data_IF_274045179610
#
_entry.id   IF_274045179610
#
_cell.length_a   1.000
_cell.length_b   1.000
_cell.length_c   1.000
_cell.angle_alpha   90.00
_cell.angle_beta   90.00
_cell.angle_gamma   90.00
#
_symmetry.space_group_name_H-M   'P 1'
#
loop_
_entity.id
_entity.type
_entity.pdbx_description
1 polymer ?
#
# COMPACT_ATOMS: atom_id res chain seq x y z
N UNK A 1 10.32 16.64 -29.88
CA UNK A 1 10.60 16.28 -28.21
C UNK A 1 8.50 16.95 -28.31
N UNK A 2 7.85 15.56 -27.42
CA UNK A 2 6.43 16.12 -27.47
C UNK A 2 5.85 17.08 -26.22
N UNK A 3 5.21 16.91 -25.38
CA UNK A 3 5.09 17.95 -24.47
C UNK A 3 5.40 17.28 -22.87
N UNK A 4 4.98 16.15 -23.34
CA UNK A 4 5.48 15.22 -22.08
C UNK A 4 7.06 15.76 -21.85
N UNK A 5 7.59 15.12 -22.71
CA UNK A 5 9.33 15.21 -22.44
C UNK A 5 9.74 16.48 -22.19
N UNK A 6 9.22 17.57 -22.99
CA UNK A 6 9.34 19.32 -22.47
C UNK A 6 9.26 19.56 -21.08
N UNK A 7 7.82 18.96 -20.60
CA UNK A 7 7.13 19.01 -18.72
C UNK A 7 8.71 18.24 -17.86
N UNK A 8 8.73 16.94 -18.59
CA UNK A 8 10.32 16.60 -17.96
C UNK A 8 11.32 17.45 -17.64
N UNK A 9 11.74 17.48 -18.74
CA UNK A 9 12.84 18.26 -18.76
C UNK A 9 13.21 19.47 -17.53
N UNK A 10 11.81 20.17 -17.95
CA UNK A 10 11.73 21.48 -16.98
C UNK A 10 12.03 21.30 -15.41
N UNK A 11 10.82 19.66 -15.15
CA UNK A 11 10.95 19.45 -13.98
C UNK A 11 12.29 19.00 -13.10
N UNK A 12 12.90 18.18 -14.01
CA UNK A 12 14.26 17.20 -13.44
C UNK A 12 15.66 18.92 -13.28
N UNK A 13 15.15 19.97 -14.21
CA UNK A 13 15.76 21.24 -13.35
C UNK A 13 15.46 21.80 -11.89
N UNK A 14 14.50 21.45 -11.24
CA UNK A 14 13.71 22.08 -10.40
C UNK A 14 13.49 20.99 -9.08
N UNK A 15 13.34 19.79 -9.40
CA UNK A 15 12.77 18.64 -8.90
C UNK A 15 13.90 17.22 -8.75
N UNK A 16 14.75 16.80 -8.05
CA UNK A 16 15.15 15.88 -7.98
C UNK A 16 14.99 14.31 -8.71
N UNK A 17 15.36 14.06 -10.55
CA UNK A 17 15.11 13.68 -11.22
C UNK A 17 13.71 13.23 -11.40
N UNK A 18 13.04 14.86 -11.64
CA UNK A 18 11.78 15.45 -12.00
C UNK A 18 10.73 14.65 -11.80
N UNK A 19 10.85 14.30 -10.48
CA UNK A 19 9.44 13.58 -9.51
C UNK A 19 9.74 13.51 -8.54
N UNK A 20 8.35 13.48 -7.52
CA UNK A 20 8.29 13.59 -6.02
C UNK A 20 8.19 12.23 -5.55
N UNK A 21 8.04 11.13 -5.97
CA UNK A 21 8.34 9.83 -6.02
C UNK A 21 8.81 8.66 -7.33
N UNK A 22 10.46 8.35 -6.70
CA UNK A 22 11.48 7.83 -7.87
C UNK A 22 10.51 6.67 -9.06
N UNK A 23 9.43 5.90 -8.50
CA UNK A 23 8.54 4.97 -9.48
C UNK A 23 8.05 5.93 -10.54
N UNK A 24 7.63 7.05 -10.65
CA UNK A 24 6.78 8.10 -11.54
C UNK A 24 8.24 8.52 -12.40
N UNK A 25 9.45 8.04 -12.04
CA UNK A 25 10.45 8.95 -13.26
C UNK A 25 10.52 7.93 -14.58
N UNK A 26 9.51 6.82 -14.56
CA UNK A 26 9.79 5.75 -15.93
C UNK A 26 11.41 5.21 -15.99
N UNK A 27 12.05 5.06 -14.72
CA UNK A 27 13.76 4.56 -14.56
C UNK A 27 13.50 3.15 -15.07
N UNK A 28 12.44 2.00 -14.38
CA UNK A 28 12.46 0.75 -14.98
C UNK A 28 11.80 0.51 -15.82
N UNK A 29 11.29 1.03 -16.95
CA UNK A 29 10.45 1.09 -18.43
C UNK A 29 11.28 1.61 -19.39
N UNK A 30 12.35 2.78 -18.94
CA UNK A 30 12.26 4.20 -19.89
C UNK A 30 11.40 4.87 -20.40
N UNK A 31 11.74 5.58 -21.09
CA UNK A 31 10.87 6.67 -21.93
C UNK A 31 10.62 7.95 -20.74
N UNK A 32 10.04 8.84 -21.38
CA UNK A 32 9.60 9.72 -20.21
C UNK A 32 7.97 9.82 -19.72
N UNK A 33 7.67 10.06 -18.49
CA UNK A 33 6.76 9.94 -17.71
C UNK A 33 5.29 10.83 -18.31
N UNK A 34 4.68 10.59 -18.42
CA UNK A 34 3.51 11.12 -18.63
C UNK A 34 2.46 12.34 -17.51
N UNK A 35 2.47 13.21 -18.14
CA UNK A 35 2.19 14.61 -17.31
C UNK A 35 0.79 14.68 -17.20
N UNK A 36 -0.01 14.34 -15.98
CA UNK A 36 -1.35 14.65 -15.84
C UNK A 36 -2.08 15.26 -15.79
N UNK A 37 -2.84 15.90 -16.39
CA UNK A 37 -4.00 17.11 -16.19
C UNK A 37 -4.94 16.98 -16.18
N UNK A 38 -5.89 15.95 -15.57
CA UNK A 38 -7.36 15.82 -15.65
C UNK A 38 -7.42 14.41 -15.03
N UNK A 39 -8.63 13.88 -14.50
CA UNK A 39 -9.20 12.16 -14.48
C UNK A 39 -10.16 12.24 -14.29
N UNK A 40 -11.16 11.36 -14.45
CA UNK A 40 -12.58 11.35 -14.34
C UNK A 40 -12.47 9.81 -14.58
N UNK A 41 -13.46 8.96 -13.27
CA UNK A 41 -13.80 7.51 -13.49
C UNK A 41 -12.31 7.06 -13.26
N UNK A 42 -12.35 5.79 -14.50
CA UNK A 42 -11.41 4.91 -14.92
C UNK A 42 -10.49 5.37 -15.78
N UNK A 43 -10.28 6.64 -16.13
CA UNK A 43 -9.75 7.90 -17.03
C UNK A 43 -8.66 8.73 -16.76
N UNK A 44 -7.28 8.87 -17.00
CA UNK A 44 -6.76 10.42 -17.13
C UNK A 44 -6.33 10.62 -18.61
N UNK A 45 -6.16 11.91 -18.42
CA UNK A 45 -5.87 12.54 -19.59
C UNK A 45 -3.92 13.14 -19.46
N UNK A 46 -3.47 13.01 -19.94
CA UNK A 46 -2.00 13.77 -19.74
C UNK A 46 -1.90 15.28 -20.45
N UNK A 47 -1.19 16.09 -20.74
CA UNK A 47 -0.34 17.22 -20.96
C UNK A 47 -0.54 17.14 -22.83
N UNK A 48 -0.63 16.24 -23.16
CA UNK A 48 -0.81 16.28 -24.81
C UNK A 48 -2.36 16.01 -24.91
N UNK A 49 -3.45 15.46 -24.53
CA UNK A 49 -4.28 15.11 -24.39
C UNK A 49 -4.87 14.12 -24.57
N UNK A 50 -3.78 13.04 -24.54
CA UNK A 50 -3.93 11.83 -24.84
C UNK A 50 -4.88 10.95 -23.56
N UNK A 51 -5.69 9.93 -23.43
CA UNK A 51 -6.76 9.91 -22.72
C UNK A 51 -6.00 7.89 -22.73
N UNK A 52 -5.93 7.59 -21.17
CA UNK A 52 -5.59 6.43 -21.14
C UNK A 52 -6.48 6.00 -19.61
N UNK A 53 -6.93 4.57 -19.79
CA UNK A 53 -7.43 3.91 -18.68
C UNK A 53 -6.71 3.51 -17.66
N UNK A 54 -6.50 4.04 -16.35
CA UNK A 54 -5.67 4.26 -15.24
C UNK A 54 -5.58 2.80 -14.47
N UNK A 55 -4.68 2.06 -14.34
CA UNK A 55 -4.92 0.88 -13.50
C UNK A 55 -3.78 1.42 -12.47
N UNK A 56 -3.44 2.68 -11.89
CA UNK A 56 -2.60 3.17 -10.88
C UNK A 56 -3.25 3.41 -9.83
N UNK A 57 -4.56 4.55 -9.87
CA UNK A 57 -5.21 4.75 -9.87
C UNK A 57 -4.65 5.49 -8.29
N UNK A 58 -3.60 6.25 -8.81
CA UNK A 58 -2.87 7.30 -7.44
C UNK A 58 -2.11 6.14 -6.80
N UNK A 59 -1.85 4.92 -6.74
CA UNK A 59 -1.40 3.91 -6.23
C UNK A 59 -2.11 3.23 -5.39
N UNK A 60 -3.65 3.06 -5.18
CA UNK A 60 -4.32 2.47 -4.91
C UNK A 60 -5.54 3.35 -4.20
N UNK A 61 -5.38 4.56 -3.62
CA UNK A 61 -6.46 5.23 -2.52
C UNK A 61 -7.81 5.52 -4.05
N UNK A 62 -7.77 6.03 -5.14
CA UNK A 62 -8.81 5.73 -6.02
C UNK A 62 -9.70 4.80 -6.13
N UNK A 63 -10.41 4.38 -5.15
CA UNK A 63 -11.39 2.84 -5.42
C UNK A 63 -12.65 3.09 -5.75
N UNK A 64 -13.05 4.17 -5.56
CA UNK A 64 -14.12 4.91 -6.33
C UNK A 64 -14.15 5.56 -7.84
N UNK A 65 -12.47 5.47 -8.33
CA UNK A 65 -12.32 6.23 -9.71
C UNK A 65 -11.97 7.99 -9.38
N UNK A 66 -11.67 8.14 -10.41
CA UNK A 66 -10.99 9.89 -10.13
C UNK A 66 -11.86 10.29 -10.24
N UNK A 67 -12.08 11.85 -9.34
CA UNK A 67 -13.11 13.15 -9.52
C UNK A 67 -14.29 12.18 -9.22
N UNK A 68 -14.38 11.34 -8.36
CA UNK A 68 -15.70 11.07 -7.71
C UNK A 68 -16.95 12.18 -7.11
N UNK A 69 -18.00 12.36 -7.55
CA UNK A 69 -18.65 13.69 -7.66
C UNK A 69 -19.40 13.73 -6.21
N UNK A 70 -19.77 12.85 -5.18
CA UNK A 70 -20.00 12.86 -3.39
C UNK A 70 -18.92 12.87 -2.86
N UNK A 71 -17.50 12.94 -3.18
CA UNK A 71 -16.21 13.09 -2.65
C UNK A 71 -15.92 14.21 -2.83
N UNK A 72 -16.23 14.74 -4.24
CA UNK A 72 -15.49 16.25 -4.41
C UNK A 72 -16.52 17.30 -3.43
N UNK A 73 -18.18 16.83 -3.69
CA UNK A 73 -18.66 17.60 -2.83
C UNK A 73 -18.49 17.98 -1.25
N UNK A 74 -18.14 16.76 -0.72
CA UNK A 74 -18.05 17.09 0.64
C UNK A 74 -16.29 17.68 0.79
N UNK A 75 -15.65 17.43 -0.54
CA UNK A 75 -13.92 18.54 -0.40
C UNK A 75 -14.39 20.02 -0.31
N UNK A 76 -15.13 20.02 -1.07
CA UNK A 76 -16.06 21.71 -1.73
C UNK A 76 -16.16 22.18 -0.12
N UNK A 77 -17.58 21.39 0.54
CA UNK A 77 -18.02 21.63 1.51
C UNK A 77 -17.15 22.31 2.69
N UNK A 78 -15.73 21.60 3.17
CA UNK A 78 -15.24 21.42 3.59
C UNK A 78 -14.19 22.40 3.52
N UNK A 79 -13.83 22.58 2.55
CA UNK A 79 -12.79 23.91 1.94
C UNK A 79 -13.60 25.28 2.18
N UNK A 80 -14.75 25.10 1.92
CA UNK A 80 -15.92 26.35 2.63
C UNK A 80 -15.62 26.95 3.78
N UNK A 81 -15.12 25.90 4.44
CA UNK A 81 -15.60 25.95 6.20
C UNK A 81 -13.78 26.36 6.92
N UNK A 82 -13.03 26.24 6.00
CA UNK A 82 -11.71 26.36 6.12
C UNK A 82 -10.67 25.55 6.27
N UNK A 83 -9.11 25.63 5.39
CA UNK A 83 -8.29 24.79 5.32
C UNK A 83 -7.62 23.49 6.96
N UNK A 84 -7.34 24.38 7.55
CA UNK A 84 -6.88 23.77 8.99
C UNK A 84 -6.81 25.06 9.80
N UNK A 85 -7.15 24.09 11.28
CA UNK A 85 -7.48 25.12 12.29
C UNK A 85 -6.34 24.76 13.09
N UNK A 86 -5.77 23.62 13.29
CA UNK A 86 -4.61 23.75 14.35
C UNK A 86 -5.59 23.21 16.04
N UNK A 87 -6.65 22.89 15.99
CA UNK A 87 -7.74 22.46 16.91
C UNK A 87 -8.19 21.33 16.59
N UNK A 88 -8.94 20.53 17.32
CA UNK A 88 -9.97 19.38 17.39
C UNK A 88 -10.88 19.65 16.35
N UNK A 89 -11.98 18.71 15.22
CA UNK A 89 -12.39 19.05 15.04
C UNK A 89 -13.68 17.82 14.94
N UNK A 90 -14.96 17.72 14.72
CA UNK A 90 -15.86 16.27 14.57
C UNK A 90 -15.48 15.78 14.17
N UNK A 91 -15.01 16.10 12.52
CA UNK A 91 -14.54 15.32 11.58
C UNK A 91 -13.95 13.87 11.82
N UNK A 92 -12.70 14.66 12.19
CA UNK A 92 -11.30 13.64 13.40
C UNK A 92 -11.93 12.27 13.94
N UNK A 93 -13.34 12.74 14.86
CA UNK A 93 -14.01 11.68 15.35
C UNK A 93 -14.51 11.01 15.04
N UNK A 94 -15.67 10.88 13.71
CA UNK A 94 -16.76 10.40 12.99
C UNK A 94 -15.20 9.54 11.61
N UNK A 95 -14.60 10.24 11.28
CA UNK A 95 -13.69 9.18 10.77
C UNK A 95 -12.82 7.84 11.48
N UNK A 96 -12.71 8.15 12.41
CA UNK A 96 -12.32 7.19 13.99
C UNK A 96 -13.26 6.04 14.12
N UNK A 97 -14.26 6.51 14.25
CA UNK A 97 -15.30 5.85 14.52
C UNK A 97 -15.56 4.49 13.13
N UNK A 98 -16.00 5.43 12.45
CA UNK A 98 -15.96 5.00 11.12
C UNK A 98 -14.87 3.75 10.97
N UNK A 99 -13.61 4.08 10.79
CA UNK A 99 -12.71 2.95 10.70
C UNK A 99 -13.08 1.82 11.78
N UNK A 100 -13.42 2.18 12.88
CA UNK A 100 -13.36 1.02 14.02
C UNK A 100 -14.42 0.64 13.72
N UNK A 101 -15.58 0.69 12.67
CA UNK A 101 -16.55 -0.20 12.59
C UNK A 101 -16.51 -0.91 11.52
N UNK A 102 -15.63 -0.58 10.56
CA UNK A 102 -14.73 -1.24 9.03
C UNK A 102 -13.58 -2.12 9.41
N UNK A 103 -13.08 -1.67 10.28
CA UNK A 103 -11.07 -2.85 10.82
C UNK A 103 -12.05 -2.78 12.21
N UNK A 104 -12.76 -3.67 12.74
CA UNK A 104 -13.07 -4.11 14.34
C UNK A 104 -11.58 -4.50 15.33
N UNK A 105 -10.51 -4.64 15.04
CA UNK A 105 -9.41 -4.66 15.71
C UNK A 105 -8.86 -3.73 16.00
N UNK A 106 -9.17 -2.19 15.60
CA UNK A 106 -8.97 -0.93 16.31
C UNK A 106 -10.05 -0.32 17.21
N UNK A 107 -9.54 -0.71 18.25
CA UNK A 107 -10.31 -0.34 19.66
C UNK A 107 -10.25 1.55 19.67
N UNK A 108 -9.12 1.79 19.49
CA UNK A 108 -8.47 3.26 19.18
C UNK A 108 -7.71 2.89 18.18
N UNK A 109 -8.44 4.65 17.61
CA UNK A 109 -6.95 5.11 15.83
C UNK A 109 -6.48 6.79 15.84
N UNK A 110 -4.97 6.58 15.16
CA UNK A 110 -4.67 8.13 15.53
C UNK A 110 -4.65 8.14 14.11
N UNK A 111 -4.68 9.50 13.52
CA UNK A 111 -4.92 10.05 12.24
C UNK A 111 -2.96 10.60 11.80
N UNK A 112 -2.48 10.28 11.05
CA UNK A 112 -1.29 10.59 10.48
C UNK A 112 -1.78 11.20 8.77
N UNK A 113 -0.91 11.87 8.16
CA UNK A 113 -0.87 12.17 6.76
C UNK A 113 -0.70 11.20 5.67
N UNK A 114 0.66 10.11 6.03
CA UNK A 114 1.14 9.26 5.27
C UNK A 114 1.21 7.74 6.10
N UNK A 115 1.47 6.90 5.24
CA UNK A 115 1.05 5.59 5.55
C UNK A 115 3.07 5.57 6.21
N UNK A 116 4.18 6.14 5.53
CA UNK A 116 5.06 6.33 6.64
C UNK A 116 4.97 6.71 8.19
N UNK A 117 4.27 7.67 8.07
CA UNK A 117 4.51 7.96 9.70
C UNK A 117 3.29 7.22 10.38
N UNK A 118 2.49 6.56 9.47
CA UNK A 118 1.86 5.36 10.54
C UNK A 118 2.63 4.27 10.70
N UNK A 119 3.53 3.70 9.57
CA UNK A 119 4.61 2.92 10.48
C UNK A 119 5.63 3.53 11.25
N UNK A 120 6.41 3.96 11.25
CA UNK A 120 7.28 5.17 12.51
C UNK A 120 6.52 4.84 13.37
N UNK A 121 5.12 5.46 13.33
CA UNK A 121 4.45 5.94 14.43
C UNK A 121 4.22 4.25 15.11
N UNK A 122 3.88 3.36 14.47
CA UNK A 122 3.25 1.68 15.31
C UNK A 122 4.30 1.02 15.64
N UNK A 123 5.35 1.00 15.26
CA UNK A 123 6.97 0.84 15.60
C UNK A 123 7.49 1.11 16.63
N UNK A 124 7.40 2.66 16.61
CA UNK A 124 7.77 3.41 18.12
C UNK A 124 6.93 2.92 19.28
N UNK A 125 5.17 2.67 19.01
CA UNK A 125 4.46 2.25 19.59
C UNK A 125 4.88 0.96 20.52
N UNK A 126 5.10 -0.25 19.57
CA UNK A 126 5.19 -1.49 19.85
C UNK A 126 6.42 -1.54 20.94
N UNK A 127 7.64 -1.03 20.47
CA UNK A 127 9.02 -0.72 20.94
C UNK A 127 8.53 -0.16 22.64
N UNK A 128 8.08 0.85 22.25
CA UNK A 128 7.08 1.46 23.61
C UNK A 128 6.66 1.02 24.52
N UNK A 129 5.55 0.36 24.40
CA UNK A 129 4.93 -1.27 24.59
C UNK A 129 5.53 -1.92 25.62
N UNK A 130 6.08 -3.14 24.72
CA UNK A 130 7.04 -4.17 25.14
C UNK A 130 8.24 -4.12 25.94
N UNK A 131 9.26 -2.67 25.43
CA UNK A 131 10.45 -2.33 26.27
C UNK A 131 11.35 -2.69 25.64
N UNK A 132 11.19 -3.28 24.51
CA UNK A 132 11.94 -4.33 23.33
C UNK A 132 12.50 -3.23 21.92
N UNK A 133 13.63 -3.65 21.58
CA UNK A 133 14.04 -3.48 20.75
C UNK A 133 14.74 -3.78 19.19
N UNK A 134 14.00 -4.86 18.92
CA UNK A 134 14.08 -5.55 17.91
C UNK A 134 12.82 -5.69 17.23
N UNK A 135 12.84 -5.24 15.81
CA UNK A 135 11.59 -5.78 15.15
C UNK A 135 11.85 -6.92 13.99
N UNK A 136 10.89 -7.54 13.20
CA UNK A 136 10.92 -8.11 11.95
C UNK A 136 10.24 -7.60 10.88
N UNK A 137 10.62 -8.03 9.65
CA UNK A 137 10.19 -7.14 8.62
C UNK A 137 10.46 -8.60 7.78
N UNK A 138 9.25 -8.43 6.15
CA UNK A 138 10.20 -9.48 5.45
C UNK A 138 10.52 -8.80 4.06
N UNK A 139 11.18 -9.53 3.23
CA UNK A 139 11.88 -9.03 2.06
C UNK A 139 10.79 -8.99 1.29
N UNK A 140 10.97 -7.90 -0.16
CA UNK A 140 10.03 -7.45 -0.55
C UNK A 140 8.80 -6.72 -0.43
N UNK A 141 8.74 -6.52 1.11
CA UNK A 141 7.72 -5.84 1.69
C UNK A 141 7.74 -4.12 1.94
N UNK A 142 7.34 -3.29 1.78
CA UNK A 142 7.31 -1.85 1.95
C UNK A 142 6.53 -1.25 3.03
N UNK A 143 6.93 -0.97 4.23
CA UNK A 143 6.23 -0.15 5.16
C UNK A 143 6.39 1.29 5.25
N UNK A 144 6.81 2.40 4.08
CA UNK A 144 7.18 3.57 4.29
C UNK A 144 8.78 3.68 4.14
N UNK A 145 9.33 4.88 4.48
CA UNK A 145 10.65 5.06 4.16
C UNK A 145 11.09 5.81 6.09
N UNK A 146 11.02 5.20 6.74
CA UNK A 146 11.81 5.35 7.69
C UNK A 146 12.72 4.88 7.92
N UNK A 147 13.53 5.09 8.79
CA UNK A 147 15.12 4.78 8.62
C UNK A 147 15.34 3.60 9.05
N UNK A 148 14.67 3.15 10.38
CA UNK A 148 14.28 1.19 11.32
C UNK A 148 13.87 0.41 9.65
N UNK A 149 13.34 1.11 8.63
CA UNK A 149 12.44 0.24 7.92
C UNK A 149 12.99 0.30 6.28
N UNK A 150 13.89 0.94 6.13
CA UNK A 150 15.03 1.16 4.66
C UNK A 150 15.77 0.12 4.89
N UNK A 151 15.83 -1.58 5.15
CA UNK A 151 16.76 -2.51 5.58
C UNK A 151 16.25 -3.89 4.35
N UNK A 152 17.47 -4.40 3.90
CA UNK A 152 17.42 -5.24 2.95
C UNK A 152 18.11 -6.63 3.61
N UNK A 153 17.48 -7.99 3.40
CA UNK A 153 18.28 -9.01 4.19
C UNK A 153 19.76 -9.04 4.26
N UNK A 154 20.12 -9.60 5.03
CA UNK A 154 21.52 -9.67 5.51
C UNK A 154 22.13 -11.08 4.72
N UNK A 155 23.47 -11.39 4.36
CA UNK A 155 24.15 -12.27 4.18
C UNK A 155 24.32 -13.68 3.99
N UNK A 156 23.46 -13.70 5.27
CA UNK A 156 23.31 -15.29 5.51
C UNK A 156 21.45 -15.47 6.50
N UNK A 157 21.44 -16.48 6.68
CA UNK A 157 20.07 -16.69 7.33
C UNK A 157 19.93 -15.92 8.55
N UNK A 158 18.59 -15.39 9.61
CA UNK A 158 18.77 -14.93 10.63
C UNK A 158 19.69 -13.72 11.02
N UNK A 159 20.09 -13.11 10.02
CA UNK A 159 21.42 -11.73 10.13
C UNK A 159 20.40 -10.54 9.83
N UNK A 160 20.75 -9.81 10.67
CA UNK A 160 20.19 -8.29 11.05
C UNK A 160 20.26 -7.50 9.90
N UNK A 161 19.59 -6.90 9.09
CA UNK A 161 19.50 -6.07 7.86
C UNK A 161 20.74 -5.16 7.42
N UNK A 162 20.89 -5.17 6.29
CA UNK A 162 22.17 -3.64 5.84
C UNK A 162 21.39 -2.93 5.49
N UNK A 163 21.90 -1.26 5.83
CA UNK A 163 21.10 -0.21 5.29
C UNK A 163 20.39 -0.31 3.93
N UNK A 164 19.28 -0.28 3.11
CA UNK A 164 18.91 -0.18 1.58
C UNK A 164 18.81 0.75 0.93
N UNK A 165 19.64 1.93 1.81
CA UNK A 165 19.60 3.40 1.25
C UNK A 165 20.85 3.88 2.10
N UNK A 166 21.66 4.59 0.92
CA UNK A 166 22.78 5.82 1.72
C UNK A 166 21.98 6.81 2.34
N UNK A 167 22.83 7.01 3.84
CA UNK A 167 22.31 7.59 4.66
C UNK A 167 21.58 7.77 5.81
N UNK A 168 21.56 5.97 6.09
CA UNK A 168 21.29 5.10 6.82
C UNK A 168 22.06 4.43 7.69
N UNK A 169 22.27 5.15 9.28
CA UNK A 169 23.41 4.40 10.03
C UNK A 169 23.26 2.71 10.45
N UNK A 170 23.72 1.82 10.00
CA UNK A 170 24.12 0.69 10.52
C UNK A 170 23.49 0.47 12.01
N UNK A 171 23.76 1.58 12.76
CA UNK A 171 22.61 1.72 14.09
C UNK A 171 21.49 1.63 14.44
N UNK A 172 20.94 1.91 13.41
CA UNK A 172 19.70 2.38 13.45
C UNK A 172 18.99 1.04 12.92
N UNK A 173 19.69 0.24 12.32
CA UNK A 173 19.29 -1.03 10.69
C UNK A 173 19.61 -2.27 12.00
N UNK A 174 20.25 -2.61 12.73
CA UNK A 174 20.77 -3.71 13.50
C UNK A 174 20.18 -4.11 14.40
N UNK A 175 18.53 -3.45 14.53
CA UNK A 175 17.47 -4.10 15.51
C UNK A 175 16.44 -4.45 14.04
N UNK A 176 16.59 -4.28 13.23
CA UNK A 176 15.46 -5.11 12.17
C UNK A 176 16.27 -6.37 11.48
N UNK A 177 15.63 -7.30 11.80
CA UNK A 177 15.42 -8.57 11.18
C UNK A 177 14.77 -8.52 9.74
N UNK A 178 15.41 -9.13 9.09
CA UNK A 178 14.63 -9.33 7.07
C UNK A 178 14.60 -10.87 6.67
N UNK A 179 13.36 -11.06 7.21
CA UNK A 179 12.73 -12.52 6.96
C UNK A 179 12.24 -12.65 5.64
N UNK A 180 12.33 -14.19 4.68
CA UNK A 180 12.15 -14.44 3.78
C UNK A 180 10.02 -14.56 3.75
N UNK A 181 9.62 -13.88 3.10
CA UNK A 181 7.78 -14.05 2.84
C UNK A 181 7.78 -15.41 3.02
N UNK A 182 6.97 -15.43 3.37
CA UNK A 182 5.99 -17.08 3.11
C UNK A 182 7.28 -18.04 3.68
N UNK A 183 7.81 -17.90 4.57
CA UNK A 183 8.95 -18.91 5.28
C UNK A 183 8.91 -19.17 6.99
N UNK A 184 7.66 -19.91 7.48
CA UNK A 184 7.12 -19.98 8.64
C UNK A 184 8.42 -20.39 9.66
N UNK A 185 8.89 -21.33 8.87
CA UNK A 185 10.40 -22.23 9.80
C UNK A 185 11.54 -20.95 10.02
N UNK A 186 11.75 -19.94 9.25
CA UNK A 186 12.72 -18.47 9.16
C UNK A 186 12.15 -17.81 10.56
N UNK A 187 10.51 -17.99 10.31
CA UNK A 187 9.87 -16.76 12.04
C UNK A 187 10.41 -17.89 13.11
N UNK A 188 9.75 -19.14 12.63
CA UNK A 188 10.17 -19.85 14.16
C UNK A 188 11.58 -20.15 14.92
N UNK A 189 12.93 -20.19 13.96
CA UNK A 189 13.71 -19.91 14.16
C UNK A 189 14.14 -18.34 15.03
N UNK A 190 13.68 -17.43 14.30
CA UNK A 190 14.14 -16.26 14.77
C UNK A 190 13.38 -15.80 16.28
N UNK A 191 11.92 -16.47 16.51
CA UNK A 191 11.61 -16.31 17.52
C UNK A 191 12.42 -17.28 18.76
N UNK A 192 12.77 -18.35 17.98
CA UNK A 192 13.56 -19.18 19.65
C UNK A 192 15.14 -18.61 19.72
N UNK A 193 15.64 -17.39 18.60
CA UNK A 193 16.60 -17.00 19.39
C UNK A 193 16.17 -15.67 19.78
N UNK A 194 15.41 -15.19 19.31
CA UNK A 194 15.33 -13.79 19.84
C UNK A 194 13.99 -13.23 20.92
N UNK A 195 13.01 -14.30 20.62
CA UNK A 195 11.88 -13.94 20.98
C UNK A 195 11.65 -12.86 22.50
N UNK A 196 12.38 -13.13 23.11
CA UNK A 196 12.14 -12.05 24.24
C UNK A 196 12.80 -10.83 23.81
N UNK A 197 13.63 -10.40 22.98
CA UNK A 197 13.66 -9.08 22.47
C UNK A 197 13.27 -8.38 21.27
N UNK A 198 11.96 -8.96 20.54
CA UNK A 198 11.36 -8.81 18.96
C UNK A 198 10.00 -8.44 20.31
N UNK A 199 10.11 -7.06 19.64
CA UNK A 199 8.96 -5.47 19.85
C UNK A 199 7.94 -5.97 19.19
N UNK A 200 8.13 -6.38 17.67
CA UNK A 200 7.05 -6.64 16.77
C UNK A 200 7.34 -6.96 15.66
N UNK A 201 6.46 -7.68 14.57
CA UNK A 201 6.59 -8.34 13.32
C UNK A 201 5.51 -7.35 12.40
N UNK A 202 5.99 -6.80 11.72
CA UNK A 202 5.55 -6.10 10.50
C UNK A 202 5.00 -6.59 9.35
N UNK A 203 3.71 -7.00 8.94
CA UNK A 203 3.98 -7.72 7.56
C UNK A 203 2.77 -6.94 6.66
N UNK A 204 2.78 -7.14 5.41
CA UNK A 204 1.56 -6.83 4.42
C UNK A 204 0.76 -8.56 4.41
N UNK A 205 0.05 -8.90 4.74
CA UNK A 205 -0.61 -9.84 4.33
C UNK A 205 -1.18 -10.37 3.13
N UNK A 206 -1.12 -9.29 2.54
CA UNK A 206 -0.99 -9.86 0.87
C UNK A 206 0.14 -8.55 0.45
N UNK A 207 1.44 -8.75 0.20
CA UNK A 207 2.34 -7.72 -0.43
C UNK A 207 2.34 -7.33 -1.80
N UNK A 208 1.95 -5.91 -1.69
CA UNK A 208 1.74 -5.34 -2.93
C UNK A 208 3.11 -4.37 -3.66
N UNK A 209 4.01 -4.39 -2.74
CA UNK A 209 5.22 -3.89 -3.27
C UNK A 209 6.31 -4.68 -3.78
N UNK A 210 6.34 -6.03 -4.25
CA UNK A 210 6.56 -7.18 -4.83
C UNK A 210 6.11 -8.02 -5.80
N UNK A 211 5.50 -6.82 -6.52
CA UNK A 211 4.12 -7.01 -7.00
C UNK A 211 2.72 -7.13 -6.44
N UNK A 212 2.05 -8.47 -6.79
CA UNK A 212 1.27 -9.15 -5.89
C UNK A 212 1.47 -10.29 -5.41
N UNK A 213 1.83 -10.74 -3.93
CA UNK A 213 1.89 -11.98 -3.60
C UNK A 213 1.36 -12.03 -1.98
N UNK A 214 0.40 -13.29 -2.17
CA UNK A 214 -0.70 -13.67 -1.30
C UNK A 214 0.44 -13.77 0.06
N UNK A 215 -0.17 -13.69 0.89
CA UNK A 215 0.74 -14.29 2.41
C UNK A 215 -0.40 -16.09 2.13
N UNK A 216 0.61 -17.07 2.38
CA UNK A 216 0.41 -18.27 2.84
C UNK A 216 -0.31 -18.42 4.16
N UNK A 217 -1.38 -18.68 4.63
CA UNK A 217 -2.43 -18.81 5.29
C UNK A 217 -1.27 -19.40 6.33
N UNK A 218 -0.66 -20.59 6.70
CA UNK A 218 -0.26 -20.89 7.30
C UNK A 218 0.67 -20.09 7.98
N UNK A 219 1.81 -19.58 7.25
CA UNK A 219 2.49 -18.48 7.79
C UNK A 219 1.83 -17.42 8.44
N UNK A 220 0.77 -17.00 7.85
CA UNK A 220 0.54 -15.85 8.91
C UNK A 220 -0.14 -16.26 10.22
N UNK A 221 -0.82 -17.83 10.18
CA UNK A 221 -0.81 -18.11 11.80
C UNK A 221 -0.15 -18.21 12.55
N UNK A 222 1.39 -18.83 11.46
CA UNK A 222 2.48 -18.86 12.69
C UNK A 222 2.79 -17.63 12.82
N UNK A 223 2.66 -16.59 12.37
CA UNK A 223 3.46 -15.22 13.20
C UNK A 223 2.96 -14.86 13.97
N UNK A 224 1.02 -14.95 13.82
CA UNK A 224 0.12 -14.59 15.03
C UNK A 224 0.41 -15.43 16.20
N UNK A 225 0.38 -16.63 16.12
CA UNK A 225 0.92 -17.46 17.00
C UNK A 225 2.10 -17.52 18.03
N UNK A 226 3.29 -16.95 16.88
CA UNK A 226 4.51 -16.57 17.61
C UNK A 226 4.79 -14.97 18.64
N UNK A 227 4.04 -14.29 17.86
CA UNK A 227 3.93 -12.87 18.52
C UNK A 227 3.08 -12.90 19.79
N UNK A 228 2.06 -13.69 19.89
CA UNK A 228 1.17 -14.36 21.29
C UNK A 228 1.80 -14.85 22.20
N UNK A 229 2.56 -15.85 21.33
CA UNK A 229 3.40 -16.26 22.63
C UNK A 229 4.56 -15.66 23.49
N UNK A 230 5.28 -14.84 22.82
CA UNK A 230 6.21 -14.17 23.01
C UNK A 230 6.33 -12.82 23.85
N UNK A 231 4.97 -12.39 23.43
CA UNK A 231 4.35 -10.96 23.83
C UNK A 231 4.82 -9.81 22.32
N UNK A 232 4.83 -10.12 21.78
CA UNK A 232 5.56 -9.52 20.51
C UNK A 232 4.16 -8.82 19.86
N UNK A 233 4.47 -7.76 19.48
CA UNK A 233 2.96 -6.69 19.22
C UNK A 233 3.06 -7.27 17.32
N UNK A 234 1.87 -8.15 17.30
CA UNK A 234 1.86 -7.72 15.50
C UNK A 234 1.22 -6.87 14.82
N UNK A 235 1.59 -6.47 13.86
CA UNK A 235 1.17 -5.04 13.25
C UNK A 235 1.40 -5.56 11.63
N UNK A 236 -0.36 -5.48 11.40
CA UNK A 236 -0.44 -5.86 9.83
C UNK A 236 -0.67 -4.49 9.49
N UNK A 237 0.20 -4.05 8.10
CA UNK A 237 0.02 -3.20 6.77
C UNK A 237 -0.87 -3.23 6.33
N UNK A 238 -1.87 -2.49 6.20
CA UNK A 238 -2.90 -2.85 5.73
C UNK A 238 -2.93 -1.23 4.80
N UNK A 239 -1.79 -0.69 4.50
CA UNK A 239 -2.18 0.69 3.52
C UNK A 239 -2.27 0.50 2.03
N UNK A 240 -2.03 -0.20 1.50
CA UNK A 240 -2.41 -0.82 0.65
C UNK A 240 -3.65 -1.69 0.50
N UNK A 241 -4.02 -2.51 1.19
CA UNK A 241 -4.80 -3.70 1.50
C UNK A 241 -5.96 -2.87 2.14
N UNK A 242 -6.38 -2.33 2.72
CA UNK A 242 -7.50 -1.74 3.86
C UNK A 242 -8.04 -1.36 2.82
N UNK A 243 -10.02 -1.84 2.99
CA UNK A 243 -10.52 -1.69 1.82
C UNK A 243 -10.73 -2.37 0.53
N UNK A 244 -9.44 -2.21 0.28
CA UNK A 244 -9.64 -2.56 -1.19
C UNK A 244 -9.37 -4.18 -1.13
N UNK A 245 -9.01 -5.19 -0.54
CA UNK A 245 -8.54 -6.77 -0.63
C UNK A 245 -10.42 -7.00 0.12
N UNK A 246 -10.89 -6.60 1.05
CA UNK A 246 -11.91 -7.04 1.85
C UNK A 246 -12.44 -5.66 1.97
N UNK A 247 -13.66 -5.37 2.74
CA UNK A 247 -13.92 -4.20 3.53
C UNK A 247 -13.31 -3.84 5.16
N UNK A 248 -12.76 -5.04 5.61
CA UNK A 248 -12.28 -5.00 6.55
C UNK A 248 -10.82 -5.04 6.35
N UNK A 249 -10.42 -5.27 4.92
CA UNK A 249 -8.63 -5.10 4.82
C UNK A 249 -8.34 -6.82 4.42
N UNK A 250 -6.92 -6.95 4.51
CA UNK A 250 -6.32 -8.07 4.46
C UNK A 250 -6.70 -9.35 5.48
N UNK A 251 -6.64 -8.65 6.37
CA UNK A 251 -6.87 -9.30 7.89
C UNK A 251 -8.28 -9.62 7.90
N UNK A 252 -9.35 -9.05 7.38
CA UNK A 252 -10.64 -9.70 7.74
C UNK A 252 -10.61 -10.74 6.38
N UNK A 253 -9.96 -10.78 5.45
CA UNK A 253 -9.86 -11.59 4.43
C UNK A 253 -9.24 -12.79 5.10
N UNK A 254 -8.14 -13.16 5.57
CA UNK A 254 -7.42 -14.27 6.33
C UNK A 254 -8.41 -14.91 7.72
N UNK A 255 -8.69 -13.64 8.24
CA UNK A 255 -9.10 -13.88 9.59
C UNK A 255 -8.05 -13.43 10.72
N UNK A 256 -7.04 -13.11 10.33
CA UNK A 256 -6.36 -12.48 11.34
C UNK A 256 -6.44 -11.77 12.35
N UNK A 257 -6.04 -11.38 13.37
CA UNK A 257 -6.06 -10.50 13.99
C UNK A 257 -5.26 -9.89 14.93
N UNK A 258 -4.90 -8.65 14.29
CA UNK A 258 -3.41 -8.16 14.41
C UNK A 258 -3.54 -7.08 16.24
N UNK A 259 -2.49 -6.71 16.31
CA UNK A 259 -2.05 -5.89 17.75
C UNK A 259 -2.51 -4.98 17.44
N UNK A 260 -2.00 -4.32 16.12
CA UNK A 260 -1.71 -2.88 15.76
C UNK A 260 -2.27 -3.20 14.16
N UNK A 261 -2.75 -1.99 13.08
CA UNK A 261 -3.14 -1.64 11.93
C UNK A 261 -2.23 -0.47 11.63
N UNK A 262 -1.86 -0.33 10.36
CA UNK A 262 -1.59 0.81 9.66
C UNK A 262 -2.66 0.93 8.37
N UNK A 263 -2.80 1.96 8.12
CA UNK A 263 -3.82 2.52 7.00
C UNK A 263 -3.78 3.43 6.41
N UNK A 264 -3.92 3.75 5.19
CA UNK A 264 -3.84 4.43 4.09
C UNK A 264 -4.36 4.81 3.13
N UNK A 265 -3.61 6.00 1.84
CA UNK A 265 -4.32 5.23 0.81
C UNK A 265 -5.94 5.54 0.44
N UNK A 266 -6.82 4.52 0.44
CA UNK A 266 -7.91 4.07 0.49
C UNK A 266 -9.27 5.25 1.22
N UNK A 267 -8.30 4.81 2.77
CA UNK A 267 -8.61 6.49 3.96
C UNK A 267 -8.95 7.41 3.15
N UNK A 268 -7.77 8.03 2.64
CA UNK A 268 -7.40 9.62 2.28
C UNK A 268 -8.38 9.68 0.92
N UNK A 269 -8.86 8.55 0.46
CA UNK A 269 -9.37 8.78 -0.85
C UNK A 269 -9.09 9.69 -1.92
N UNK A 270 -7.69 10.00 -1.52
CA UNK A 270 -7.18 11.05 -2.63
C UNK A 270 -6.24 12.08 -1.61
N UNK A 271 -6.68 12.05 -0.71
CA UNK A 271 -5.98 13.15 0.32
C UNK A 271 -5.16 12.43 1.19
N UNK A 272 -4.32 13.30 1.81
CA UNK A 272 -3.04 12.78 2.58
C UNK A 272 -3.57 12.26 3.84
N UNK A 273 -4.52 11.60 4.31
CA UNK A 273 -4.91 11.36 5.14
C UNK A 273 -4.08 9.50 5.68
N UNK A 274 -3.71 8.87 6.55
CA UNK A 274 -3.83 7.70 7.04
C UNK A 274 -4.08 7.79 8.56
N UNK A 275 -3.40 6.57 9.42
CA UNK A 275 -3.76 6.08 10.72
C UNK A 275 -3.23 4.96 10.79
N UNK A 276 -3.10 4.92 12.15
CA UNK A 276 -2.52 3.43 12.91
C UNK A 276 -2.86 3.42 14.05
N UNK A 277 -3.68 1.89 14.50
CA UNK A 277 -4.76 2.00 15.50
C UNK A 277 -4.81 0.32 16.15
N UNK A 278 -5.20 0.03 16.97
CA UNK A 278 -5.42 -1.37 17.70
C UNK A 278 -5.47 -1.42 18.94
N UNK A 279 -5.54 -2.52 19.81
CA UNK A 279 -5.87 -2.76 20.44
C UNK A 279 -5.91 -1.66 21.80
N UNK A 280 -6.62 -1.72 22.70
CA UNK A 280 -6.99 -0.10 23.67
C UNK A 280 -5.29 -0.05 24.56
N UNK A 281 -5.30 -1.22 25.06
CA UNK A 281 -4.28 -0.84 26.33
C UNK A 281 -2.51 -0.54 25.53
N UNK A 282 -2.45 -0.95 24.34
CA UNK A 282 -1.14 -0.57 23.78
C UNK A 282 -1.29 1.09 22.82
N UNK A 283 -2.70 1.58 22.46
CA UNK A 283 -2.87 2.78 22.14
C UNK A 283 -3.01 3.63 22.84
N UNK A 284 -3.10 3.25 23.99
CA UNK A 284 -3.21 4.51 25.88
C UNK A 284 -1.39 4.79 25.80
N UNK A 285 -0.60 3.76 25.64
CA UNK A 285 1.03 4.19 25.58
C UNK A 285 1.21 5.90 25.19
N UNK A 286 0.24 6.08 24.08
CA UNK A 286 0.26 7.37 23.22
C UNK A 286 0.63 8.42 24.02
N UNK A 287 1.15 9.67 23.92
CA UNK A 287 1.06 10.62 24.15
C UNK A 287 -0.28 11.74 23.89
N UNK A 288 -1.07 11.88 24.85
CA UNK A 288 -0.98 13.02 26.38
C UNK A 288 -1.27 11.61 27.23
N UNK A 289 -1.53 10.57 27.23
CA UNK A 289 -1.78 9.53 27.63
C UNK A 289 -0.99 8.57 28.76
N UNK A 290 0.41 8.74 27.46
CA UNK A 290 1.42 7.71 27.72
C UNK A 290 2.41 8.44 27.17
N UNK A 291 3.88 7.66 27.44
CA UNK A 291 5.00 8.27 27.26
C UNK A 291 5.42 7.98 25.61
N UNK A 292 4.63 7.68 24.81
CA UNK A 292 5.23 7.13 23.19
C UNK A 292 4.49 8.91 22.98
N UNK A 293 5.75 9.41 21.95
CA UNK A 293 5.21 10.42 21.24
C UNK A 293 4.82 10.61 20.29
N UNK A 294 3.92 11.18 19.42
CA UNK A 294 3.36 10.87 18.25
C UNK A 294 2.64 12.43 18.09
N UNK A 295 2.91 13.53 16.74
CA UNK A 295 2.55 14.52 16.55
C UNK A 295 2.84 15.00 15.06
N UNK A 296 1.58 15.48 14.71
CA UNK A 296 1.47 16.12 13.34
C UNK A 296 0.82 17.22 13.14
N UNK A 297 1.08 18.36 12.52
CA UNK A 297 0.24 19.58 12.35
C UNK A 297 -0.83 19.57 11.70
N UNK A 298 -0.76 18.86 10.41
CA UNK A 298 -1.94 18.46 9.34
C UNK A 298 -2.48 16.91 9.85
N UNK A 299 -2.18 16.72 10.82
CA UNK A 299 -2.90 14.77 11.13
C UNK A 299 -4.69 15.44 11.54
N UNK A 300 -5.46 14.69 10.30
CA UNK A 300 -6.51 14.98 11.11
C UNK A 300 -7.27 16.03 10.18
N UNK A 301 -6.45 16.58 8.70
CA UNK A 301 -7.00 18.10 8.29
C UNK A 301 -8.31 17.67 7.72
N UNK A 302 -9.20 19.29 8.11
CA UNK A 302 -10.89 18.28 7.65
C UNK A 302 -11.04 18.50 6.37
N UNK A 303 -10.32 19.05 5.80
CA UNK A 303 -10.46 19.00 3.88
C UNK A 303 -10.02 17.53 4.00
N UNK A 304 -8.97 16.97 4.08
CA UNK A 304 -8.53 15.38 3.84
C UNK A 304 -9.54 14.56 4.95
N UNK A 305 -9.65 14.89 5.84
CA UNK A 305 -10.87 13.84 6.60
C UNK A 305 -12.23 13.55 5.82
N UNK A 306 -12.70 14.89 5.58
CA UNK A 306 -14.48 15.28 4.21
C UNK A 306 -14.16 14.15 3.69
N UNK A 307 -12.86 14.29 2.34
CA UNK A 307 -12.85 12.99 1.65
C UNK A 307 -12.43 11.77 2.06
N UNK A 308 -11.85 11.26 2.98
CA UNK A 308 -12.03 9.97 3.47
C UNK A 308 -13.19 9.47 4.02
N UNK A 309 -14.10 9.85 4.71
CA UNK A 309 -15.12 10.05 5.42
C UNK A 309 -16.20 9.80 3.79
N UNK A 310 -16.32 10.73 2.95
CA UNK A 310 -17.06 10.28 1.95
C UNK A 310 -16.64 9.09 0.86
N UNK A 311 -15.45 8.83 0.69
CA UNK A 311 -14.86 7.06 0.40
C UNK A 311 -15.43 6.32 1.08
N UNK A 312 -14.77 6.18 2.71
CA UNK A 312 -15.63 5.38 3.59
C UNK A 312 -16.42 5.15 2.83
N UNK A 313 -17.95 5.85 3.19
CA UNK A 313 -19.19 5.78 2.91
C UNK A 313 -19.44 5.50 1.34
N UNK A 314 -18.77 5.72 0.36
CA UNK A 314 -18.77 4.76 -0.96
C UNK A 314 -18.38 3.45 -0.55
N UNK A 315 -17.65 2.87 -0.04
CA UNK A 315 -17.41 1.83 -0.36
C UNK A 315 -18.02 0.69 0.37
N UNK A 316 -19.25 1.16 1.42
CA UNK A 316 -20.30 0.17 2.54
C UNK A 316 -21.38 -0.08 0.74
N UNK A 317 -21.26 0.65 -0.44
CA UNK A 317 -22.59 0.45 -1.32
C UNK A 317 -22.79 -1.20 -1.71
N UNK A 318 -24.34 -1.62 -1.24
CA UNK A 318 -24.51 -2.97 -1.59
C UNK A 318 -23.59 -3.46 -3.00
N UNK A 319 -22.98 -4.64 -2.71
CA UNK A 319 -22.42 -5.20 -3.72
C UNK A 319 -20.58 -4.36 -4.32
N UNK A 320 -20.65 -3.64 -3.52
CA UNK A 320 -19.35 -3.11 -3.73
C UNK A 320 -17.92 -3.95 -4.16
N UNK A 321 -17.45 -4.76 -2.92
CA UNK A 321 -16.91 -5.71 -2.77
C UNK A 321 -16.67 -6.85 -4.13
N UNK A 322 -17.76 -6.96 -4.35
CA UNK A 322 -18.00 -8.54 -5.18
C UNK A 322 -18.04 -8.00 -6.83
N UNK A 323 -18.06 -6.28 -6.99
CA UNK A 323 -18.26 -6.17 -8.21
C UNK A 323 -16.43 -5.50 -8.73
N UNK A 324 -16.22 -4.82 -7.11
CA UNK A 324 -14.41 -4.79 -7.62
C UNK A 324 -13.45 -6.63 -7.88
N UNK A 325 -14.11 -7.41 -7.05
CA UNK A 325 -13.23 -8.38 -7.33
C UNK A 325 -13.65 -9.12 -8.72
N UNK A 326 -14.82 -9.24 -9.47
CA UNK A 326 -14.88 -9.50 -10.41
C UNK A 326 -14.68 -8.33 -11.35
N UNK A 327 -14.13 -7.59 -11.01
CA UNK A 327 -13.42 -6.47 -12.62
C UNK A 327 -11.87 -7.08 -12.55
N UNK A 328 -11.19 -7.43 -11.41
CA UNK A 328 -9.99 -7.71 -11.17
C UNK A 328 -10.03 -9.34 -11.83
N UNK A 329 -11.26 -9.98 -11.48
CA UNK A 329 -10.51 -11.21 -11.84
C UNK A 329 -10.89 -11.81 -13.37
N UNK A 330 -11.82 -10.50 -14.03
CA UNK A 330 -11.84 -10.78 -15.25
C UNK A 330 -10.95 -10.09 -16.23
N UNK A 331 -10.30 -8.84 -15.60
CA UNK A 331 -8.64 -8.58 -16.35
C UNK A 331 -7.64 -9.53 -16.37
N UNK A 332 -7.55 -10.25 -15.46
CA UNK A 332 -6.34 -11.15 -14.86
C UNK A 332 -6.52 -12.52 -15.45
N UNK A 333 -7.96 -12.99 -16.11
CA UNK A 333 -8.42 -13.78 -16.73
C UNK A 333 -8.23 -13.71 -18.42
N UNK A 334 -8.63 -12.24 -18.80
CA UNK A 334 -8.62 -11.94 -20.30
C UNK A 334 -7.04 -11.93 -20.24
N UNK A 335 -6.15 -11.23 -20.14
CA UNK A 335 -5.07 -10.67 -20.02
C UNK A 335 -4.17 -12.21 -20.19
N UNK A 336 -4.37 -12.86 -19.06
CA UNK A 336 -3.73 -14.60 -19.53
C UNK A 336 -4.05 -15.54 -20.39
N UNK A 337 -5.55 -15.20 -21.18
CA UNK A 337 -6.16 -15.70 -22.05
C UNK A 337 -5.41 -15.25 -23.51
N UNK A 338 -5.23 -13.89 -23.73
CA UNK A 338 -4.54 -13.45 -24.37
C UNK A 338 -3.18 -13.74 -24.53
N UNK A 339 -2.38 -13.68 -23.38
CA UNK A 339 -0.95 -14.03 -23.85
C UNK A 339 -0.55 -15.56 -23.95
N UNK A 340 -1.89 -16.74 -23.61
CA UNK A 340 -1.27 -17.85 -24.17
C UNK A 340 -1.64 -18.17 -25.26
N UNK A 341 -2.80 -17.05 -26.03
CA UNK A 341 -2.85 -17.54 -27.74
C UNK A 341 -1.72 -16.88 -28.43
N UNK A 342 -1.32 -16.14 -27.92
CA UNK A 342 0.19 -15.50 -28.63
C UNK A 342 1.58 -16.08 -27.71
N UNK A 343 1.33 -17.17 -27.04
CA UNK A 343 2.42 -17.91 -26.46
C UNK A 343 3.59 -17.29 -26.04
N UNK A 344 3.00 -16.11 -24.81
CA UNK A 344 3.71 -15.55 -24.45
C UNK A 344 3.78 -15.97 -22.50
N UNK A 345 5.08 -16.61 -22.00
CA UNK A 345 5.31 -16.37 -20.56
C UNK A 345 4.54 -15.98 -19.78
N UNK A 346 3.50 -16.10 -19.19
CA UNK A 346 2.76 -15.10 -18.64
C UNK A 346 1.49 -15.99 -17.64
N UNK A 347 1.76 -15.49 -16.68
CA UNK A 347 0.82 -15.53 -15.28
C UNK A 347 -0.04 -14.23 -14.95
N UNK A 348 -1.18 -14.27 -14.28
CA UNK A 348 -1.67 -13.18 -13.01
C UNK A 348 -2.73 -13.60 -12.28
N UNK A 349 -2.53 -13.15 -11.03
CA UNK A 349 -3.65 -13.29 -9.99
C UNK A 349 -4.02 -11.98 -9.82
N UNK A 350 -5.49 -12.20 -8.86
CA UNK A 350 -5.84 -11.04 -8.34
C UNK A 350 -6.95 -11.29 -7.05
N UNK A 351 -6.58 -10.09 -5.69
CA UNK A 351 -7.44 -10.40 -4.96
C UNK A 351 -8.37 -9.40 -4.44
N UNK A 352 -9.88 -9.17 -4.42
CA UNK A 352 -10.47 -8.08 -4.02
C UNK A 352 -10.24 -6.90 -5.51
N UNK A 353 -10.06 -6.19 -5.14
CA UNK A 353 -9.66 -4.98 -6.13
C UNK A 353 -8.50 -4.90 -6.60
N UNK A 354 -7.13 -5.52 -6.25
CA UNK A 354 -6.06 -5.80 -6.65
C UNK A 354 -5.47 -6.54 -7.35
N UNK A 355 -4.21 -6.76 -8.59
CA UNK A 355 -3.82 -7.46 -9.29
C UNK A 355 -2.35 -7.75 -9.38
N UNK A 356 -1.51 -8.27 -10.01
CA UNK A 356 -0.51 -8.47 -10.05
C UNK A 356 -0.28 -9.25 -11.69
N UNK A 357 0.63 -8.79 -12.24
CA UNK A 357 1.21 -9.28 -13.84
C UNK A 357 2.02 -9.45 -13.56
N UNK A 358 2.59 -11.06 -14.12
CA UNK A 358 3.76 -11.99 -13.77
C UNK A 358 4.62 -12.33 -15.04
N UNK A 359 4.92 -12.58 -15.58
CA UNK A 359 5.91 -12.82 -16.75
C UNK A 359 6.69 -13.99 -16.33
N UNK A 360 6.24 -14.74 -15.58
CA UNK A 360 7.01 -15.47 -15.24
C UNK A 360 5.87 -17.14 -15.53
N UNK A 361 6.35 -18.15 -15.34
CA UNK A 361 5.55 -19.50 -15.70
C UNK A 361 4.46 -19.43 -14.57
N UNK A 362 4.49 -19.06 -13.29
CA UNK A 362 3.86 -19.55 -12.47
C UNK A 362 3.72 -18.31 -11.06
N UNK A 363 2.94 -18.30 -10.84
CA UNK A 363 2.26 -17.02 -9.33
C UNK A 363 3.12 -17.52 -8.80
N UNK A 364 4.11 -16.25 -8.33
CA UNK A 364 4.73 -16.49 -7.15
C UNK A 364 5.28 -16.61 -6.18
N UNK A 365 5.59 -16.87 -5.20
CA UNK A 365 5.22 -17.19 -3.83
C UNK A 365 6.22 -16.03 -2.68
N UNK A 366 7.13 -15.59 -3.12
CA UNK A 366 8.40 -14.77 -2.09
C UNK A 366 8.46 -13.64 -3.12
N UNK A 367 9.48 -12.70 -2.51
CA UNK A 367 10.60 -12.17 -3.74
C UNK A 367 11.45 -12.71 -4.46
N UNK A 368 12.25 -13.40 -4.04
CA UNK A 368 13.07 -14.29 -5.21
C UNK A 368 12.41 -14.99 -6.44
N UNK A 369 10.98 -15.39 -6.56
CA UNK A 369 10.48 -15.54 -7.36
C UNK A 369 10.15 -14.03 -8.35
N UNK A 370 9.85 -13.05 -7.66
CA UNK A 370 9.85 -11.97 -8.35
C UNK A 370 10.94 -11.54 -9.05
N UNK A 371 12.12 -11.48 -8.97
CA UNK A 371 13.36 -11.26 -8.95
C UNK A 371 13.75 -12.05 -10.18
N UNK A 372 12.75 -13.07 -10.67
CA UNK A 372 12.84 -14.38 -12.23
C UNK A 372 11.96 -13.73 -13.09
N UNK A 373 11.14 -12.32 -12.86
CA UNK A 373 10.55 -11.99 -14.05
C UNK A 373 11.27 -11.75 -15.16
N UNK A 374 10.99 -11.72 -16.31
CA UNK A 374 11.42 -10.76 -17.64
C UNK A 374 11.00 -9.70 -17.89
N UNK A 375 11.68 -8.86 -17.45
CA UNK A 375 11.77 -7.59 -16.95
C UNK A 375 11.49 -7.01 -18.92
N UNK A 376 12.65 -7.42 -19.87
CA UNK A 376 12.24 -7.18 -21.60
C UNK A 376 10.77 -7.22 -21.71
N UNK A 377 10.61 -8.39 -21.67
CA UNK A 377 9.18 -8.27 -22.17
C UNK A 377 8.20 -7.82 -21.21
N UNK A 378 8.00 -7.36 -20.07
CA UNK A 378 7.35 -6.38 -19.31
C UNK A 378 7.54 -5.33 -20.50
N UNK A 379 8.55 -4.79 -20.29
CA UNK A 379 9.17 -3.39 -20.80
C UNK A 379 8.54 -3.15 -21.85
N UNK A 380 8.18 -4.34 -23.09
CA UNK A 380 7.66 -4.03 -24.44
C UNK A 380 6.15 -4.43 -24.18
N UNK A 381 5.38 -4.96 -23.11
CA UNK A 381 3.76 -4.64 -22.89
C UNK A 381 3.20 -3.55 -21.94
N UNK A 382 4.93 -3.07 -21.23
CA UNK A 382 4.05 -1.78 -20.84
C UNK A 382 3.99 -0.16 -21.71
N UNK A 383 5.05 -0.27 -22.41
CA UNK A 383 4.88 0.54 -23.66
C UNK A 383 3.73 0.52 -24.91
N UNK A 384 3.61 -0.96 -25.29
CA UNK A 384 2.58 -1.10 -26.02
C UNK A 384 1.38 -1.11 -25.23
N UNK A 385 0.78 -1.10 -24.37
CA UNK A 385 -0.14 -0.62 -23.49
C UNK A 385 -0.64 0.93 -23.58
N UNK A 386 0.74 1.25 -23.07
CA UNK A 386 0.62 2.96 -22.64
C UNK A 386 0.20 3.38 -24.45
N UNK A 387 0.93 2.85 -25.62
CA UNK A 387 0.72 3.60 -26.82
C UNK A 387 -0.48 3.85 -27.24
N UNK A 388 -1.23 2.18 -26.48
CA UNK A 388 -3.13 1.85 -26.93
C UNK A 388 -3.42 2.59 -26.08
N UNK A 389 -3.48 3.35 -24.76
CA UNK A 389 -4.25 4.29 -24.30
C UNK A 389 -4.44 3.08 -22.64
N UNK A 390 -3.82 2.61 -22.77
CA UNK A 390 -4.11 1.56 -21.38
C UNK A 390 -2.53 1.71 -20.56
N UNK A 391 -2.87 2.44 -19.19
CA UNK A 391 -1.62 3.17 -18.04
C UNK A 391 -1.70 2.10 -16.80
N UNK A 392 -0.64 0.69 -17.23
CA UNK A 392 0.12 0.34 -16.11
C UNK A 392 0.71 0.92 -15.34
N UNK A 393 1.32 0.32 -13.88
CA UNK A 393 2.35 0.71 -13.09
C UNK A 393 3.61 0.97 -13.88
N UNK A 394 4.68 1.52 -13.80
CA UNK A 394 5.97 1.20 -14.45
C UNK A 394 7.16 0.52 -14.24
N UNK A 395 6.83 -0.58 -13.50
CA UNK A 395 7.23 -1.15 -13.05
C UNK A 395 7.48 -3.11 -12.74
N UNK A 396 7.88 -3.92 -13.12
CA UNK A 396 7.86 -5.12 -12.76
C UNK A 396 6.76 -5.67 -11.00
N UNK A 397 7.66 -4.71 -10.81
CA UNK A 397 7.42 -4.80 -8.88
C UNK A 397 6.03 -4.25 -8.26
N UNK A 398 5.48 -3.76 -8.90
CA UNK A 398 4.23 -3.10 -8.97
C UNK A 398 2.86 -3.32 -8.89
N UNK A 399 2.04 -3.76 -7.62
CA UNK A 399 0.75 -4.52 -8.07
C UNK A 399 -0.31 -3.54 -8.89
N UNK A 400 -1.04 -3.64 -9.34
CA UNK A 400 -2.35 -3.32 -10.02
C UNK A 400 -3.23 -3.01 -9.19
N UNK A 401 -4.53 -2.08 -9.94
CA UNK A 401 -5.84 -1.88 -9.18
C UNK A 401 -6.53 -1.61 -10.12
N UNK A 402 -7.64 -1.98 -9.91
CA UNK A 402 -9.26 -1.61 -10.76
C UNK A 402 -10.09 -0.89 -9.53
N UNK A 403 -10.39 0.16 -10.03
CA UNK A 403 -11.66 0.79 -8.94
C UNK A 403 -13.33 0.46 -8.85
N UNK A 404 -14.67 0.68 -8.53
CA UNK A 404 -15.72 0.78 -8.76
C UNK A 404 -16.29 0.89 -10.35
N UNK A 405 -15.54 1.96 -11.32
CA UNK A 405 -15.53 2.63 -12.27
C UNK A 405 -15.27 1.84 -13.38
N UNK A 406 -14.39 0.62 -13.31
CA UNK A 406 -13.50 -0.19 -14.32
C UNK A 406 -14.75 -1.07 -14.51
N UNK A 407 -15.64 -0.88 -15.21
CA UNK A 407 -17.00 -1.14 -16.14
C UNK A 407 -16.22 -2.81 -16.73
N UNK A 408 -17.59 -3.65 -17.34
CA UNK A 408 -16.93 -4.52 -18.01
C UNK A 408 -16.77 -3.79 -19.41
N UNK A 409 -17.13 -2.56 -19.72
CA UNK A 409 -16.63 -2.42 -21.37
C UNK A 409 -15.61 -1.80 -21.15
N UNK A 410 -14.45 -1.22 -19.75
CA UNK A 410 -13.67 -0.47 -19.74
C UNK A 410 -12.48 -2.17 -19.65
N UNK A 411 -12.84 -2.70 -19.18
CA UNK A 411 -12.05 -4.16 -19.01
C UNK A 411 -11.40 -4.60 -20.43
N UNK A 412 -13.06 -5.16 -21.24
CA UNK A 412 -12.74 -5.39 -22.52
C UNK A 412 -12.07 -4.37 -23.09
N UNK A 413 -12.35 -3.47 -23.17
CA UNK A 413 -11.27 -2.51 -24.10
C UNK A 413 -9.58 -2.48 -23.51
N UNK A 414 -9.58 -2.99 -22.15
CA UNK A 414 -8.29 -3.30 -21.66
C UNK A 414 -7.37 -4.73 -22.78
N UNK A 415 -8.40 -5.79 -22.70
CA UNK A 415 -7.89 -7.38 -23.23
C UNK A 415 -7.85 -7.25 -24.48
#
# INVERSE_FOLDING_TARGET
MDRNEALFDRAREVIPGGVNSPVRAFRSVGGAPRFIRRAKGPYMWDATGKQFIDYILSWGPMILGHNNDEVIAAVDEAVSKGLSFGAVTQGETLIAEEVRKLVPSMDQVRLVSSGTEAGMSAIRLARGYTGRNKIIKFEGCYHGHSDSLLVKAGSGMLTFGNPSSAGVPASVTEHTLVLEYNNPQQLEDAFAQWGDDIACVIVEAVAGNMNMVRGNPEFLRTMRELCTKHGAVLIVDEVMTGFRVAQGGAQAFYGIEPDLTMLGKVIGGGMPVAAFGGRREIMQQIAPLGPVYQAGTLSGNPVAVACGLATLKGIQAPGFQDKLSRAADRLVKGLTAAAQENGITFCADSVGGMFGLYFLPSVPHGFADVMKSDTETFNRFFHGMLERGVYFAPSVFEAGFVSIMHTDEVIERTI
#
